data_IF_348388079342
#
_entry.id   IF_348388079342
#
_cell.length_a   1.000
_cell.length_b   1.000
_cell.length_c   1.000
_cell.angle_alpha   90.00
_cell.angle_beta   90.00
_cell.angle_gamma   90.00
#
_symmetry.space_group_name_H-M   'P 1'
#
loop_
_entity.id
_entity.type
_entity.pdbx_description
1 polymer ?
#
# COMPACT_ATOMS: atom_id res chain seq x y z
N UNK A 1 -35.28 18.27 -2.59
CA UNK A 1 -34.61 17.54 -1.36
C UNK A 1 -33.54 16.21 -2.03
N UNK A 2 -33.39 16.40 -3.02
CA UNK A 2 -32.22 15.31 -3.98
C UNK A 2 -30.68 15.92 -3.64
N UNK A 3 -30.57 17.00 -3.58
CA UNK A 3 -29.43 18.11 -3.35
C UNK A 3 -28.59 17.16 -2.08
N UNK A 4 -28.96 16.99 -0.68
CA UNK A 4 -28.35 16.81 0.46
C UNK A 4 -27.65 15.52 0.37
N UNK A 5 -28.69 14.18 -0.32
CA UNK A 5 -28.44 12.81 -0.36
C UNK A 5 -26.64 12.68 -1.14
N UNK A 6 -26.42 13.65 -2.34
CA UNK A 6 -25.57 12.81 -3.52
C UNK A 6 -24.33 13.78 -2.70
N UNK A 7 -24.49 14.88 -1.89
CA UNK A 7 -23.57 15.30 -1.14
C UNK A 7 -23.15 14.45 0.17
N UNK A 8 -23.74 14.12 0.52
CA UNK A 8 -23.49 13.11 1.88
C UNK A 8 -23.11 11.81 1.06
N UNK A 9 -22.96 11.11 0.18
CA UNK A 9 -22.32 10.30 -0.76
C UNK A 9 -21.44 10.75 -1.56
N UNK A 10 -20.88 11.70 -1.63
CA UNK A 10 -19.57 12.03 -2.08
C UNK A 10 -18.70 12.64 -0.91
N UNK A 11 -19.31 12.45 0.10
CA UNK A 11 -18.20 12.98 1.85
C UNK A 11 -18.42 11.49 2.28
N UNK A 12 -19.04 10.86 2.00
CA UNK A 12 -18.66 8.93 2.51
C UNK A 12 -17.72 8.58 1.76
N UNK A 13 -18.03 8.42 0.13
CA UNK A 13 -17.11 7.65 -0.93
C UNK A 13 -15.54 8.34 -0.25
N UNK A 14 -15.31 9.88 0.07
CA UNK A 14 -14.08 10.81 -0.13
C UNK A 14 -13.74 9.84 1.58
N UNK A 15 -14.53 9.69 2.92
CA UNK A 15 -13.66 9.06 3.92
C UNK A 15 -14.01 7.73 3.82
N UNK A 16 -14.65 6.79 3.26
CA UNK A 16 -14.32 5.37 3.25
C UNK A 16 -12.85 4.82 2.93
N UNK A 17 -11.85 5.40 1.99
CA UNK A 17 -10.80 4.77 1.79
C UNK A 17 -9.85 5.14 3.17
N UNK A 18 -9.84 6.30 3.84
CA UNK A 18 -9.29 6.62 5.07
C UNK A 18 -9.59 5.91 6.02
N UNK A 19 -10.71 4.87 6.04
CA UNK A 19 -11.50 4.50 7.74
C UNK A 19 -10.97 3.01 7.27
N UNK A 20 -10.62 2.74 5.89
CA UNK A 20 -10.66 1.33 5.91
C UNK A 20 -8.93 1.18 5.48
N UNK A 21 -8.06 1.97 5.08
CA UNK A 21 -6.87 2.00 5.79
C UNK A 21 -6.15 1.86 7.15
N UNK A 22 -7.36 2.66 7.85
CA UNK A 22 -6.62 2.57 9.59
C UNK A 22 -7.25 1.00 9.63
N UNK A 23 -8.29 0.39 9.59
CA UNK A 23 -8.71 -1.02 9.64
C UNK A 23 -7.66 -2.10 9.36
N UNK A 24 -7.01 -1.86 8.22
CA UNK A 24 -6.12 -2.59 7.43
C UNK A 24 -4.19 -2.49 8.22
N UNK A 25 -4.49 -1.23 8.66
CA UNK A 25 -3.28 -1.00 9.51
C UNK A 25 -2.75 -1.25 10.86
N UNK A 26 -4.49 -1.32 11.60
CA UNK A 26 -4.95 -2.48 12.87
C UNK A 26 -4.83 -3.40 12.77
N UNK A 27 -5.12 -4.79 11.85
CA UNK A 27 -4.50 -5.41 11.86
C UNK A 27 -3.48 -5.93 11.28
N UNK A 28 -2.71 -5.17 11.13
CA UNK A 28 -1.32 -5.26 10.61
C UNK A 28 -0.54 -5.15 11.38
N UNK A 29 -0.84 -4.37 12.39
CA UNK A 29 -0.58 -4.19 14.27
C UNK A 29 -0.51 -5.31 15.12
N UNK A 30 -2.03 -5.66 14.83
CA UNK A 30 -2.21 -6.77 15.66
C UNK A 30 -1.39 -8.39 15.03
N UNK A 31 -0.95 -8.97 13.72
CA UNK A 31 -0.40 -9.19 13.12
C UNK A 31 1.64 -8.98 14.00
N UNK A 32 1.80 -8.14 13.65
CA UNK A 32 3.34 -7.68 14.27
C UNK A 32 3.45 -7.93 15.66
N UNK A 33 2.27 -7.73 16.27
CA UNK A 33 2.24 -7.84 17.51
C UNK A 33 2.63 -9.39 18.43
N UNK A 34 1.31 -9.92 17.38
CA UNK A 34 1.71 -11.60 17.81
C UNK A 34 3.28 -11.96 17.04
N UNK A 35 3.72 -11.49 16.37
CA UNK A 35 4.65 -12.45 15.26
C UNK A 35 6.07 -12.04 16.60
N UNK A 36 6.03 -10.76 17.13
CA UNK A 36 7.31 -10.18 18.23
C UNK A 36 6.63 -11.04 19.03
N UNK A 37 5.74 -11.70 19.52
CA UNK A 37 5.56 -12.59 20.85
C UNK A 37 5.91 -14.04 20.90
N UNK A 38 5.53 -14.58 19.38
CA UNK A 38 6.08 -15.88 18.82
C UNK A 38 7.68 -15.82 18.49
N UNK A 39 8.25 -14.50 18.49
CA UNK A 39 9.78 -14.62 18.38
C UNK A 39 10.64 -14.77 19.29
N UNK A 40 9.63 -14.17 20.61
CA UNK A 40 10.45 -14.31 21.71
C UNK A 40 10.04 -15.42 22.37
N UNK A 41 9.08 -16.41 22.34
CA UNK A 41 8.56 -17.68 22.88
C UNK A 41 9.69 -18.52 21.92
N UNK A 42 10.04 -18.50 20.72
CA UNK A 42 11.33 -18.57 20.16
C UNK A 42 12.35 -19.12 20.34
N UNK A 43 12.95 -18.02 20.63
CA UNK A 43 14.16 -17.75 21.77
C UNK A 43 14.41 -18.38 23.03
N UNK A 44 13.56 -18.31 24.10
CA UNK A 44 13.38 -18.64 25.03
C UNK A 44 12.99 -20.50 25.07
N UNK A 45 12.17 -20.93 24.03
CA UNK A 45 11.98 -22.36 24.03
C UNK A 45 12.68 -23.35 23.10
N UNK A 46 13.32 -22.95 22.18
CA UNK A 46 14.12 -23.29 21.07
C UNK A 46 13.35 -24.25 20.21
N UNK A 47 11.56 -24.18 20.14
CA UNK A 47 11.02 -24.87 19.63
C UNK A 47 10.75 -24.29 18.02
N UNK A 48 11.00 -25.20 16.72
CA UNK A 48 10.49 -24.73 15.35
C UNK A 48 9.10 -24.28 15.14
N UNK A 49 8.93 -22.95 14.98
CA UNK A 49 7.35 -22.80 14.53
C UNK A 49 7.58 -22.48 13.18
N UNK A 50 6.38 -22.62 12.46
CA UNK A 50 6.42 -22.20 11.10
C UNK A 50 5.67 -20.62 11.01
N UNK A 51 6.49 -19.83 11.66
CA UNK A 51 5.61 -18.63 11.95
C UNK A 51 5.84 -17.52 10.43
N UNK A 52 7.20 -17.85 9.87
CA UNK A 52 7.31 -17.40 8.25
C UNK A 52 6.50 -17.41 7.23
N UNK A 53 5.79 -18.33 7.25
CA UNK A 53 4.97 -18.36 6.23
C UNK A 53 3.56 -17.89 6.37
N UNK A 54 3.27 -17.77 7.40
CA UNK A 54 2.33 -16.52 8.40
C UNK A 54 2.37 -15.05 8.28
N UNK A 55 3.61 -14.56 8.06
CA UNK A 55 3.81 -13.29 7.99
C UNK A 55 3.32 -12.81 6.60
N UNK A 56 4.33 -13.94 6.00
CA UNK A 56 4.28 -13.67 4.39
C UNK A 56 2.74 -13.06 3.64
N UNK A 57 2.33 -14.08 4.20
CA UNK A 57 0.39 -14.60 3.94
C UNK A 57 -0.21 -13.02 4.74
N UNK A 58 0.28 -12.48 5.64
CA UNK A 58 -0.67 -11.58 6.44
C UNK A 58 -0.59 -10.31 5.24
N UNK A 59 0.62 -10.28 5.07
CA UNK A 59 1.45 -8.94 4.82
C UNK A 59 0.94 -8.91 2.57
N UNK A 60 1.08 -9.90 2.15
CA UNK A 60 0.56 -10.10 1.04
C UNK A 60 -1.01 -9.37 1.18
N UNK A 61 -1.59 -10.01 1.66
CA UNK A 61 -3.35 -9.96 1.96
C UNK A 61 -3.50 -8.09 2.36
N UNK A 62 -2.56 -7.66 3.72
CA UNK A 62 -2.63 -6.43 3.70
C UNK A 62 -2.36 -5.57 2.75
N UNK A 63 -1.12 -5.43 2.54
CA UNK A 63 -0.33 -4.80 0.96
C UNK A 63 -1.54 -4.97 0.00
N UNK A 64 -2.46 -5.99 -0.36
CA UNK A 64 -2.69 -5.83 -2.04
C UNK A 64 -4.31 -5.11 -1.15
N UNK A 65 -4.72 -5.31 -0.39
CA UNK A 65 -6.17 -4.28 0.39
C UNK A 65 -5.70 -2.94 0.19
N UNK A 66 -4.43 -2.47 0.93
CA UNK A 66 -3.63 -1.31 0.59
C UNK A 66 -3.94 -0.95 -1.03
N UNK A 67 -3.18 -1.43 -1.89
CA UNK A 67 -3.25 -1.06 -3.10
C UNK A 67 -4.45 -0.43 -3.65
N UNK A 68 -5.67 -1.60 -3.50
CA UNK A 68 -6.77 -1.63 -3.89
C UNK A 68 -8.03 -0.08 -3.54
N UNK A 69 -7.39 0.18 -2.10
CA UNK A 69 -8.00 1.05 -1.53
C UNK A 69 -7.41 2.18 -2.01
N UNK A 70 -6.25 2.54 -2.42
CA UNK A 70 -5.31 3.55 -2.57
C UNK A 70 -5.93 3.87 -4.19
N UNK A 71 -6.19 2.39 -4.87
CA UNK A 71 -6.69 2.58 -6.13
C UNK A 71 -8.15 3.09 -6.50
N UNK A 72 -8.72 2.82 -5.64
CA UNK A 72 -10.13 3.65 -5.22
C UNK A 72 -10.00 5.18 -5.25
N UNK A 73 -9.22 5.64 -4.01
CA UNK A 73 -8.83 7.05 -3.96
C UNK A 73 -8.25 7.45 -5.24
N UNK A 74 -7.71 7.00 -6.25
CA UNK A 74 -7.44 7.59 -6.87
C UNK A 74 -8.94 8.09 -7.91
N UNK A 75 -9.38 6.83 -8.29
CA UNK A 75 -10.37 6.96 -9.15
C UNK A 75 -11.38 8.18 -9.17
N UNK A 76 -11.35 8.22 -7.62
CA UNK A 76 -12.15 9.90 -6.99
C UNK A 76 -11.54 10.85 -7.24
N UNK A 77 -10.61 11.00 -6.67
CA UNK A 77 -9.98 12.16 -6.73
C UNK A 77 -9.00 12.71 -8.07
N UNK A 78 -8.98 11.78 -9.31
CA UNK A 78 -8.19 12.05 -10.24
C UNK A 78 -7.26 12.56 -10.28
N UNK A 79 -6.04 12.37 -9.68
CA UNK A 79 -4.74 12.72 -9.39
C UNK A 79 -4.05 12.04 -10.21
N UNK A 80 -3.49 12.07 -11.08
CA UNK A 80 -2.71 11.36 -12.15
C UNK A 80 -0.97 11.32 -11.16
N UNK A 81 -0.98 12.06 -10.17
CA UNK A 81 0.05 11.80 -9.13
C UNK A 81 0.17 11.03 -7.98
N UNK A 82 -0.82 10.98 -7.66
CA UNK A 82 -1.17 9.89 -6.70
C UNK A 82 -0.51 8.44 -7.35
N UNK A 83 -1.17 7.92 -8.32
CA UNK A 83 -0.74 6.86 -9.46
C UNK A 83 0.47 6.53 -9.28
N UNK A 84 1.42 7.63 -9.51
CA UNK A 84 2.66 7.15 -9.76
C UNK A 84 3.27 6.36 -7.83
N UNK A 85 2.63 7.38 -7.10
CA UNK A 85 3.00 6.55 -5.38
C UNK A 85 2.72 5.41 -5.15
N UNK A 86 1.27 5.19 -5.53
CA UNK A 86 0.75 3.87 -5.42
C UNK A 86 1.59 2.64 -6.41
N UNK A 87 1.71 3.00 -7.24
CA UNK A 87 3.02 2.00 -8.02
C UNK A 87 4.17 1.84 -7.90
N UNK A 88 4.97 2.73 -7.09
CA UNK A 88 5.78 2.44 -6.30
C UNK A 88 5.55 2.01 -4.94
N UNK A 89 5.14 2.02 -4.44
CA UNK A 89 4.67 0.98 -2.96
C UNK A 89 3.97 -0.73 -3.36
N UNK A 90 3.50 -0.44 -4.83
CA UNK A 90 3.21 -1.62 -5.19
C UNK A 90 4.53 -2.56 -5.57
N UNK A 91 4.98 -1.72 -6.05
CA UNK A 91 6.21 -2.59 -6.26
C UNK A 91 7.33 -2.88 -4.82
N UNK A 92 7.28 -1.96 -4.05
CA UNK A 92 8.12 -1.52 -3.04
C UNK A 92 7.36 -2.71 -2.13
N UNK A 93 6.04 -3.00 -1.58
CA UNK A 93 5.75 -4.26 -1.01
C UNK A 93 6.20 -5.73 -1.31
N UNK A 94 6.63 -5.67 -3.05
CA UNK A 94 6.52 -7.30 -3.02
C UNK A 94 8.14 -7.17 -2.88
N UNK A 95 8.97 -6.28 -3.30
CA UNK A 95 10.46 -6.16 -2.41
C UNK A 95 10.46 -6.63 -0.74
N UNK A 96 9.69 -6.39 0.04
CA UNK A 96 9.51 -6.20 1.74
C UNK A 96 9.23 -8.01 1.81
N UNK A 97 7.57 -8.48 1.46
CA UNK A 97 7.73 -10.02 1.13
C UNK A 97 8.46 -10.78 0.96
N UNK A 98 9.76 -10.70 0.59
CA UNK A 98 10.64 -11.50 0.18
C UNK A 98 10.78 -12.40 -0.52
N UNK A 99 9.65 -12.65 -2.01
CA UNK A 99 9.90 -14.22 -2.75
C UNK A 99 10.48 -14.05 -3.80
N UNK A 100 10.83 -12.66 -4.29
CA UNK A 100 11.65 -12.58 -5.66
C UNK A 100 12.61 -12.79 -5.94
N UNK A 101 13.10 -13.54 -7.06
CA UNK A 101 14.88 -13.68 -7.31
C UNK A 101 15.42 -12.99 -7.37
N UNK A 102 17.12 -12.79 -6.84
CA UNK A 102 17.59 -11.66 -6.91
C UNK A 102 17.67 -10.55 -8.58
N UNK A 103 17.33 -11.41 -9.68
CA UNK A 103 17.19 -10.62 -10.89
C UNK A 103 15.63 -9.30 -10.87
N UNK A 104 14.95 -10.22 -10.26
CA UNK A 104 13.45 -10.01 -10.28
C UNK A 104 13.22 -8.68 -9.05
N UNK A 105 13.97 -8.79 -8.33
CA UNK A 105 14.59 -7.84 -7.23
C UNK A 105 15.43 -6.45 -7.81
N UNK A 106 16.51 -6.85 -8.39
CA UNK A 106 17.11 -5.52 -9.06
C UNK A 106 15.93 -4.86 -10.48
N UNK A 107 15.31 -6.00 -11.13
CA UNK A 107 14.58 -5.29 -12.49
C UNK A 107 13.52 -4.43 -11.30
N UNK A 108 13.13 -4.53 -10.38
CA UNK A 108 11.93 -4.24 -9.23
C UNK A 108 12.24 -2.63 -8.80
N UNK A 109 13.48 -2.69 -8.28
CA UNK A 109 14.67 -1.47 -7.82
C UNK A 109 14.45 -0.53 -9.03
N UNK A 110 14.90 -1.38 -10.36
CA UNK A 110 15.56 -0.20 -11.52
C UNK A 110 13.60 0.24 -11.92
N UNK A 111 12.91 -0.35 -11.82
CA UNK A 111 11.81 0.33 -12.10
C UNK A 111 11.66 1.55 -11.22
N UNK A 112 11.17 1.36 -9.72
CA UNK A 112 11.12 2.40 -8.63
C UNK A 112 12.11 3.58 -9.16
N UNK A 113 13.62 3.42 -9.58
CA UNK A 113 13.72 4.10 -10.22
C UNK A 113 13.52 5.03 -11.54
N UNK A 114 13.23 4.67 -12.40
CA UNK A 114 12.55 4.94 -13.05
C UNK A 114 11.46 5.80 -13.01
N UNK A 115 10.30 5.59 -12.00
CA UNK A 115 9.34 5.98 -11.70
C UNK A 115 9.37 7.47 -11.18
N UNK A 116 10.23 7.48 -10.00
CA UNK A 116 11.00 8.70 -9.23
C UNK A 116 11.44 9.57 -10.41
N UNK A 117 12.57 9.12 -11.39
CA UNK A 117 13.05 9.83 -12.79
C UNK A 117 11.59 10.49 -13.04
N UNK A 118 10.55 9.80 -13.30
CA UNK A 118 9.52 10.35 -14.17
C UNK A 118 8.39 10.62 -13.81
N UNK A 119 8.61 11.04 -12.30
CA UNK A 119 7.68 11.83 -11.33
C UNK A 119 8.44 12.86 -11.32
N UNK A 120 10.20 13.31 -11.29
CA UNK A 120 10.88 14.38 -11.42
C UNK A 120 10.74 15.11 -12.46
N UNK A 121 10.51 14.88 -13.84
CA UNK A 121 11.41 15.20 -15.07
C UNK A 121 9.93 15.21 -15.95
N UNK A 122 8.64 14.47 -15.46
CA UNK A 122 7.72 14.70 -16.71
C UNK A 122 6.57 15.90 -15.69
N UNK A 123 6.31 15.13 -14.53
CA UNK A 123 4.97 16.17 -14.00
C UNK A 123 5.62 17.51 -13.48
N UNK A 124 6.73 17.88 -13.77
CA UNK A 124 7.40 19.53 -14.05
C UNK A 124 6.55 20.13 -14.78
N UNK A 125 5.82 19.96 -15.62
CA UNK A 125 5.41 20.94 -17.16
C UNK A 125 3.74 20.43 -17.19
N UNK A 126 3.44 19.41 -16.64
CA UNK A 126 1.67 18.90 -16.52
C UNK A 126 0.97 19.19 -15.32
N UNK A 127 1.57 20.14 -14.71
CA UNK A 127 0.44 20.39 -12.99
C UNK A 127 -0.09 21.90 -13.16
N UNK A 128 0.53 22.51 -14.10
CA UNK A 128 0.45 23.80 -14.17
C UNK A 128 -0.70 24.33 -14.74
N UNK A 129 -1.72 23.78 -15.82
CA UNK A 129 -2.34 23.65 -16.74
C UNK A 129 -4.49 23.60 -15.79
N UNK A 130 -4.30 22.72 -14.99
CA UNK A 130 -5.73 22.44 -14.56
C UNK A 130 -5.89 23.21 -13.59
N UNK A 131 -5.51 24.37 -12.85
CA UNK A 131 -5.30 25.28 -11.84
C UNK A 131 -5.72 26.47 -12.53
N UNK A 132 -6.28 27.25 -13.40
CA UNK A 132 -7.08 28.12 -13.78
C UNK A 132 -8.39 28.42 -13.90
#
# INVERSE_FOLDING_TARGET
>A
MKKSTCEKIHTLILKLPSFLEKVVAAILLVGVVYSCIQLALHVFTFSSLDFGIYVEDILVTAFNAVIVIEFIRMLVKHSMNTVVEVLIFAIARSLVVGHEKTLETLVSIVCIAILLACRRFLFHDFDFKEEE
#
